data_IF_903490411244
#
_entry.id   IF_903490411244
#
_cell.length_a   1.000
_cell.length_b   1.000
_cell.length_c   1.000
_cell.angle_alpha   90.00
_cell.angle_beta   90.00
_cell.angle_gamma   90.00
#
_symmetry.space_group_name_H-M   'P 1'
#
loop_
_entity.id
_entity.type
_entity.pdbx_description
1 polymer ?
#
# COMPACT_ATOMS: atom_id res chain seq x y z
N UNK A 1 -12.21 17.48 5.17
CA UNK A 1 -11.37 16.44 5.04
C UNK A 1 -9.71 16.31 4.97
N UNK A 2 -9.25 16.05 5.59
CA UNK A 2 -7.47 15.88 5.29
C UNK A 2 -7.58 14.42 4.40
N UNK A 3 -7.06 14.28 3.29
CA UNK A 3 -7.13 13.87 2.14
C UNK A 3 -6.22 12.93 2.22
N UNK A 4 -5.03 12.95 3.49
CA UNK A 4 -4.36 11.93 3.54
C UNK A 4 -4.45 10.58 4.31
N UNK A 5 -4.13 9.49 3.95
CA UNK A 5 -3.97 8.52 4.74
C UNK A 5 -3.31 7.27 3.88
N UNK A 6 -3.56 5.98 4.87
CA UNK A 6 -3.22 4.40 4.63
C UNK A 6 -4.42 3.77 4.18
N UNK A 7 -4.36 2.99 2.91
CA UNK A 7 -4.81 1.68 2.75
C UNK A 7 -4.22 0.81 2.74
N UNK A 8 -4.09 -0.83 3.84
CA UNK A 8 -3.54 -1.83 3.78
C UNK A 8 -4.26 -2.95 3.68
N UNK A 9 -3.59 -3.93 2.78
CA UNK A 9 -4.34 -5.14 2.64
C UNK A 9 -3.24 -6.35 3.27
N UNK A 10 -3.36 -7.13 4.57
CA UNK A 10 -2.50 -8.18 4.91
C UNK A 10 -3.20 -9.12 4.86
N UNK A 11 -2.60 -10.33 4.13
CA UNK A 11 -3.73 -11.65 3.98
C UNK A 11 -1.75 -12.76 4.80
N UNK A 12 -2.20 -13.09 5.99
CA UNK A 12 -1.61 -14.45 6.53
C UNK A 12 -2.47 -15.22 6.27
N UNK A 13 -1.24 -17.01 6.63
CA UNK A 13 -2.18 -17.70 6.53
C UNK A 13 -3.25 -18.19 7.69
N UNK A 14 -4.66 -18.72 7.25
CA UNK A 14 -5.67 -18.97 8.33
C UNK A 14 -5.04 -19.46 9.59
N UNK A 15 -5.74 -18.65 10.77
CA UNK A 15 -5.12 -19.27 12.09
C UNK A 15 -3.77 -18.71 12.52
N UNK A 16 -3.17 -18.04 11.68
CA UNK A 16 -2.39 -16.73 12.43
C UNK A 16 -2.94 -15.86 13.32
N UNK A 17 -1.97 -16.40 14.60
CA UNK A 17 -2.61 -14.81 15.53
C UNK A 17 -1.94 -13.41 15.12
N UNK A 18 -2.22 -12.54 14.32
CA UNK A 18 -1.64 -11.23 14.56
C UNK A 18 -3.23 -10.14 14.59
N UNK A 19 -4.53 -10.88 15.08
CA UNK A 19 -5.72 -9.97 14.71
C UNK A 19 -4.96 -8.69 16.08
N UNK A 20 -4.64 -9.28 17.02
CA UNK A 20 -4.54 -8.68 18.30
C UNK A 20 -3.21 -7.05 17.97
N UNK A 21 -2.44 -7.81 16.97
CA UNK A 21 -1.27 -6.75 16.93
C UNK A 21 -2.05 -5.53 15.50
N UNK A 22 -3.11 -6.06 14.89
CA UNK A 22 -3.40 -4.96 13.92
C UNK A 22 -4.65 -4.42 14.58
N UNK A 23 -5.18 -4.91 15.76
CA UNK A 23 -6.58 -4.17 16.98
C UNK A 23 -5.40 -3.00 16.80
N UNK A 24 -4.62 -2.90 18.09
CA UNK A 24 -4.10 -2.29 18.60
C UNK A 24 -2.96 -1.39 18.10
N UNK A 25 -2.87 -1.66 16.77
CA UNK A 25 -1.83 -0.47 15.73
C UNK A 25 -3.04 0.02 15.15
N UNK A 26 -3.95 -0.15 14.33
CA UNK A 26 -5.52 0.39 13.95
C UNK A 26 -6.25 1.30 15.34
N UNK A 27 -6.42 0.78 16.53
CA UNK A 27 -6.78 1.88 17.85
C UNK A 27 -5.34 3.17 17.77
N UNK A 28 -4.46 2.44 17.75
CA UNK A 28 -3.54 3.93 18.15
C UNK A 28 -3.05 4.76 17.12
N UNK A 29 -3.81 4.37 15.49
CA UNK A 29 -3.39 4.94 14.53
C UNK A 29 -4.60 5.78 13.92
N UNK A 30 -6.12 5.48 15.06
CA UNK A 30 -7.28 5.92 14.32
C UNK A 30 -7.68 5.98 13.15
N UNK A 31 -7.91 3.98 12.76
CA UNK A 31 -8.11 3.94 11.70
C UNK A 31 -9.34 2.52 11.90
N UNK A 32 -9.69 1.56 10.68
CA UNK A 32 -10.74 0.95 11.25
C UNK A 32 -10.20 -0.54 10.60
N UNK A 33 -10.27 -1.50 11.29
CA UNK A 33 -10.01 -2.94 10.48
C UNK A 33 -11.36 -3.97 10.57
N UNK A 34 -11.17 -4.39 9.14
CA UNK A 34 -12.06 -5.40 8.61
C UNK A 34 -11.38 -6.83 8.58
N UNK A 35 -11.59 -8.11 9.58
CA UNK A 35 -11.47 -9.20 8.40
C UNK A 35 -12.47 -10.18 7.90
N UNK A 36 -11.78 -10.73 7.19
CA UNK A 36 -12.20 -11.44 6.51
C UNK A 36 -11.47 -12.73 5.68
N UNK A 37 -12.23 -13.89 5.07
CA UNK A 37 -11.54 -15.05 4.77
C UNK A 37 -11.40 -14.72 3.22
N UNK A 38 -9.53 -15.01 2.53
CA UNK A 38 -9.11 -14.68 1.57
C UNK A 38 -8.93 -15.82 0.65
N UNK A 39 -8.78 -16.17 -0.58
CA UNK A 39 -8.53 -17.26 -1.31
C UNK A 39 -7.97 -18.35 -0.77
N UNK A 40 -8.27 -19.33 -1.33
CA UNK A 40 -6.57 -20.56 -0.79
C UNK A 40 -6.24 -20.58 0.64
N UNK A 41 -6.99 -20.14 1.78
CA UNK A 41 -6.28 -20.41 3.11
C UNK A 41 -5.65 -19.47 3.69
N UNK A 42 -6.37 -17.89 3.17
CA UNK A 42 -5.42 -17.07 3.82
C UNK A 42 -6.64 -16.03 4.44
N UNK A 43 -6.14 -15.63 5.83
CA UNK A 43 -7.14 -14.45 6.63
C UNK A 43 -6.50 -13.06 6.17
N UNK A 44 -7.60 -12.26 5.78
CA UNK A 44 -7.21 -11.19 5.51
C UNK A 44 -7.60 -10.41 6.34
N UNK A 45 -6.79 -9.17 6.59
CA UNK A 45 -6.80 -7.85 7.74
C UNK A 45 -6.72 -6.73 6.69
N UNK A 46 -7.65 -6.23 6.13
CA UNK A 46 -8.11 -5.12 5.42
C UNK A 46 -8.05 -3.83 6.62
N UNK A 47 -7.20 -2.95 6.39
CA UNK A 47 -6.78 -1.96 7.28
C UNK A 47 -7.03 -0.23 6.94
N UNK A 48 -7.69 0.49 7.53
CA UNK A 48 -7.51 2.15 7.02
C UNK A 48 -6.85 3.07 7.96
N UNK A 49 -5.70 3.78 7.76
CA UNK A 49 -5.55 4.49 8.92
C UNK A 49 -5.28 5.96 8.48
N UNK A 50 -5.71 6.87 9.04
CA UNK A 50 -6.05 8.43 8.95
C UNK A 50 -4.69 9.07 9.09
N UNK A 51 -3.68 8.52 9.18
CA UNK A 51 -2.29 8.64 9.04
C UNK A 51 -1.31 8.25 8.09
N UNK A 52 0.28 8.40 7.66
CA UNK A 52 1.28 7.86 6.88
C UNK A 52 1.89 7.33 7.53
N UNK A 53 2.98 7.08 6.61
CA UNK A 53 4.62 6.24 7.20
C UNK A 53 3.92 4.82 7.72
N UNK A 54 3.12 4.49 7.63
CA UNK A 54 2.61 2.65 8.55
C UNK A 54 3.47 1.56 7.68
N UNK A 55 4.53 1.99 6.71
CA UNK A 55 5.43 1.07 5.73
C UNK A 55 5.90 0.15 7.69
N UNK A 56 6.57 0.85 8.37
CA UNK A 56 6.97 0.28 8.99
C UNK A 56 7.00 -0.26 10.26
N UNK A 57 5.62 0.21 10.55
CA UNK A 57 4.38 -0.68 11.33
C UNK A 57 3.90 -1.52 10.91
N UNK A 58 3.38 -1.56 9.96
CA UNK A 58 2.68 -2.65 9.53
C UNK A 58 4.19 -4.06 8.58
N UNK A 59 5.27 -3.45 8.24
CA UNK A 59 6.05 -4.63 8.57
C UNK A 59 6.80 -5.14 9.39
N UNK A 60 6.32 -4.11 11.06
CA UNK A 60 6.49 -5.22 11.77
C UNK A 60 5.13 -6.22 12.23
N UNK A 61 4.15 -6.24 11.98
CA UNK A 61 3.18 -6.72 11.80
C UNK A 61 3.00 -8.00 11.32
N UNK A 62 3.38 -7.81 9.88
CA UNK A 62 4.01 -8.86 8.75
C UNK A 62 4.84 -10.14 9.29
N UNK A 63 6.31 -9.65 10.21
CA UNK A 63 7.51 -10.08 10.55
C UNK A 63 6.73 -10.99 11.78
N UNK A 64 5.89 -10.54 12.59
CA UNK A 64 5.27 -10.87 13.96
C UNK A 64 4.53 -12.34 13.19
N UNK A 65 4.03 -12.24 11.95
CA UNK A 65 3.32 -12.98 11.50
C UNK A 65 3.98 -14.46 11.15
N UNK A 66 5.02 -14.51 10.89
CA UNK A 66 5.93 -15.18 10.22
C UNK A 66 5.72 -15.28 8.36
N UNK A 67 4.54 -15.88 8.05
CA UNK A 67 3.95 -15.98 6.81
C UNK A 67 3.35 -15.10 6.71
N UNK A 68 3.50 -14.38 5.37
CA UNK A 68 2.84 -13.32 5.09
C UNK A 68 2.46 -12.45 3.31
N UNK A 69 1.90 -11.83 3.06
CA UNK A 69 1.96 -10.78 2.37
C UNK A 69 1.49 -9.38 2.92
N UNK A 70 1.65 -8.08 1.99
CA UNK A 70 1.13 -7.32 2.35
C UNK A 70 1.18 -5.93 1.24
N UNK A 71 -0.11 -5.47 1.53
CA UNK A 71 -0.03 -4.25 0.06
C UNK A 71 -0.47 -2.69 0.88
N UNK A 72 0.04 -2.22 0.44
CA UNK A 72 -0.22 -0.64 1.23
C UNK A 72 -0.02 0.20 -0.16
N UNK A 73 -0.93 1.30 0.17
CA UNK A 73 -1.27 2.80 -0.64
C UNK A 73 -1.26 3.67 0.48
N UNK A 74 -0.35 4.43 0.76
CA UNK A 74 -0.56 5.94 1.10
C UNK A 74 -0.56 6.81 0.65
N UNK A 75 -1.45 7.47 0.96
CA UNK A 75 -1.69 9.25 0.43
C UNK A 75 -1.23 10.45 1.32
N UNK A 76 -0.20 11.06 0.54
CA UNK A 76 0.37 11.84 1.52
C UNK A 76 0.64 13.24 0.42
N UNK A 77 -0.73 13.34 -0.31
CA UNK A 77 -1.75 14.42 -0.20
C UNK A 77 -1.02 15.09 -1.32
N UNK A 78 -0.61 16.75 -0.70
CA UNK A 78 0.11 17.69 -1.72
C UNK A 78 1.68 17.06 -2.34
N UNK A 79 2.01 15.96 -1.57
CA UNK A 79 3.40 15.49 -1.65
C UNK A 79 3.68 14.11 -2.32
N UNK A 80 2.59 13.68 -2.51
CA UNK A 80 2.72 12.25 -3.40
C UNK A 80 1.78 10.76 -3.13
N UNK A 81 2.23 9.85 -3.29
CA UNK A 81 1.47 8.53 -2.60
C UNK A 81 2.77 7.43 -2.87
N UNK A 82 2.32 6.36 -2.06
CA UNK A 82 3.48 5.54 -1.96
C UNK A 82 2.88 4.28 -2.21
N UNK A 83 3.00 3.59 -3.08
CA UNK A 83 2.74 2.06 -3.59
C UNK A 83 3.72 1.54 -2.86
N UNK A 84 3.56 -0.02 -1.55
CA UNK A 84 4.43 -0.90 -1.80
C UNK A 84 4.12 -2.15 -1.25
N UNK A 85 4.19 -2.96 -1.47
CA UNK A 85 4.18 -4.87 -1.75
C UNK A 85 5.50 -5.68 -0.83
N UNK A 86 5.11 -5.65 0.23
CA UNK A 86 5.79 -6.94 1.00
C UNK A 86 5.68 -8.35 0.60
N UNK A 87 6.55 -8.95 1.54
CA UNK A 87 6.28 -10.19 1.39
C UNK A 87 7.20 -10.94 2.79
N UNK A 88 6.91 -12.14 3.21
CA UNK A 88 7.46 -12.74 4.53
C UNK A 88 7.22 -14.49 4.35
N UNK A 89 7.80 -14.94 3.03
CA UNK A 89 7.83 -16.53 3.10
C UNK A 89 8.23 -17.43 4.10
N UNK A 90 8.97 -16.80 4.72
CA UNK A 90 9.48 -17.64 6.09
C UNK A 90 10.25 -16.33 7.30
N UNK A 91 8.85 -15.52 7.53
CA UNK A 91 9.64 -14.35 8.47
C UNK A 91 10.63 -13.65 8.65
N UNK A 92 11.14 -13.53 6.79
CA UNK A 92 11.92 -12.36 6.90
C UNK A 92 10.96 -11.74 5.73
N UNK A 93 10.59 -10.11 6.04
CA UNK A 93 10.22 -9.31 5.27
C UNK A 93 11.23 -8.99 4.15
N UNK A 94 10.65 -9.08 2.93
CA UNK A 94 11.43 -8.45 1.75
C UNK A 94 10.46 -7.66 1.10
N UNK A 95 10.88 -6.29 0.28
CA UNK A 95 10.45 -5.11 -0.10
C UNK A 95 9.96 -5.86 -2.12
N UNK A 96 9.18 -6.21 -2.16
CA UNK A 96 9.09 -6.97 -3.69
C UNK A 96 8.25 -6.06 -4.64
N UNK A 97 7.69 -4.98 -4.51
CA UNK A 97 7.52 -3.36 -5.14
C UNK A 97 7.36 -2.32 -3.92
N UNK A 98 7.92 -1.32 -4.58
CA UNK A 98 7.82 -0.37 -3.62
C UNK A 98 7.93 0.76 -4.81
N UNK A 99 7.21 2.12 -4.87
CA UNK A 99 7.70 2.89 -5.77
C UNK A 99 6.59 5.03 -5.07
N UNK A 100 7.77 5.11 -4.72
CA UNK A 100 7.21 6.46 -4.48
C UNK A 100 6.75 7.66 -6.01
N UNK A 101 5.42 7.73 -6.08
CA UNK A 101 4.92 8.74 -7.03
C UNK A 101 4.97 10.34 -6.16
N UNK A 102 5.88 11.09 -6.87
CA UNK A 102 6.03 12.55 -6.70
C UNK A 102 4.71 13.41 -6.96
N UNK A 103 4.00 14.03 -6.22
CA UNK A 103 2.68 15.19 -6.83
C UNK A 103 3.45 16.01 -7.54
N UNK A 104 4.50 15.66 -9.07
CA UNK A 104 5.04 17.08 -9.87
C UNK A 104 5.53 16.14 -11.02
N UNK A 105 5.38 16.78 -11.98
CA UNK A 105 5.54 16.04 -13.49
C UNK A 105 6.97 16.07 -13.44
N UNK A 106 7.21 14.76 -14.02
CA UNK A 106 9.02 14.50 -14.13
C UNK A 106 9.85 14.81 -15.11
N UNK A 107 8.85 15.72 -16.29
CA UNK A 107 9.55 16.53 -17.31
C UNK A 107 9.24 17.76 -17.04
N UNK A 108 8.79 18.30 -15.83
CA UNK A 108 9.56 20.00 -15.76
C UNK A 108 10.21 19.97 -13.98
N UNK A 109 11.46 19.78 -14.48
CA UNK A 109 12.79 19.79 -13.35
C UNK A 109 12.51 21.04 -11.78
N UNK A 110 12.19 21.98 -12.61
CA UNK A 110 11.70 23.25 -11.13
C UNK A 110 10.59 22.49 -10.36
N UNK A 111 9.18 21.68 -10.88
CA UNK A 111 8.58 21.14 -9.88
C UNK A 111 8.76 20.28 -9.16
N UNK A 112 9.52 19.07 -9.65
CA UNK A 112 10.20 18.25 -9.12
C UNK A 112 11.00 18.59 -7.91
N UNK A 113 12.25 19.60 -8.35
CA UNK A 113 13.02 20.49 -7.56
C UNK A 113 11.68 20.78 -6.00
N UNK A 114 11.40 21.67 -6.44
CA UNK A 114 10.13 21.87 -4.80
C UNK A 114 10.04 20.89 -4.52
N UNK A 115 9.40 20.23 -5.06
CA UNK A 115 8.69 18.60 -4.56
C UNK A 115 9.70 18.23 -3.56
N UNK A 116 11.13 17.83 -3.53
CA UNK A 116 12.06 17.23 -3.46
C UNK A 116 12.40 17.78 -2.42
N UNK A 117 12.30 19.53 -2.31
CA UNK A 117 12.93 20.24 -1.00
C UNK A 117 12.00 19.99 0.43
N UNK A 118 10.75 20.71 -0.39
CA UNK A 118 9.59 20.36 0.57
C UNK A 118 9.67 18.89 1.61
N UNK A 119 9.91 17.97 1.08
CA UNK A 119 10.18 16.33 1.80
C UNK A 119 11.27 16.77 2.26
N UNK A 120 12.71 17.16 1.94
CA UNK A 120 14.00 17.07 2.49
C UNK A 120 14.58 15.96 2.06
N UNK A 121 14.06 14.85 1.60
CA UNK A 121 14.43 13.70 1.29
C UNK A 121 14.03 13.44 -0.08
N UNK A 122 14.59 12.65 -1.13
CA UNK A 122 14.09 11.96 -2.16
C UNK A 122 13.65 11.01 -1.85
N UNK A 123 12.35 10.51 -1.86
CA UNK A 123 11.87 8.66 -1.03
C UNK A 123 12.26 8.03 -2.36
N UNK A 124 12.27 8.50 -3.34
CA UNK A 124 12.45 7.32 -4.46
C UNK A 124 14.18 6.76 -4.93
N UNK A 125 14.95 7.09 -3.77
CA UNK A 125 15.90 6.56 -3.79
C UNK A 125 16.16 4.77 -3.16
N UNK A 126 14.75 4.90 -2.95
CA UNK A 126 14.36 3.22 -1.97
C UNK A 126 13.55 2.47 -3.16
N UNK A 127 13.30 3.12 -4.29
CA UNK A 127 12.46 2.14 -5.13
C UNK A 127 12.55 0.64 -5.85
N UNK A 128 11.60 -0.05 -5.59
CA UNK A 128 11.45 -1.36 -5.92
C UNK A 128 10.59 -1.30 -6.85
N UNK A 129 11.10 -0.77 -8.32
CA UNK A 129 10.13 -0.70 -9.17
C UNK A 129 10.01 -1.17 -10.72
N UNK A 130 9.53 -1.20 -11.56
CA UNK A 130 9.60 -1.63 -13.17
C UNK A 130 8.66 -2.85 -13.34
N UNK A 131 8.94 -2.70 -14.51
CA UNK A 131 7.90 -4.08 -14.97
C UNK A 131 7.87 -5.72 -14.34
N UNK A 132 9.45 -6.04 -13.94
CA UNK A 132 9.56 -7.59 -12.91
C UNK A 132 9.35 -7.21 -11.66
N UNK A 133 9.14 -6.01 -11.10
CA UNK A 133 8.37 -5.85 -9.41
C UNK A 133 7.17 -5.88 -9.94
N UNK A 134 6.85 -5.20 -10.39
CA UNK A 134 5.51 -5.27 -10.46
C UNK A 134 4.86 -6.47 -10.94
N UNK A 135 5.53 -7.21 -12.32
CA UNK A 135 5.01 -8.60 -12.24
C UNK A 135 5.09 -9.28 -10.85
N UNK A 136 6.07 -9.44 -10.09
CA UNK A 136 6.15 -9.91 -8.64
C UNK A 136 5.32 -9.78 -7.53
N UNK A 137 5.20 -8.59 -7.44
CA UNK A 137 3.94 -8.09 -6.72
C UNK A 137 2.50 -8.68 -7.30
N UNK A 138 2.36 -8.71 -8.45
CA UNK A 138 0.80 -9.45 -8.73
C UNK A 138 0.87 -10.66 -8.66
N UNK A 139 2.41 -11.76 -8.96
CA UNK A 139 2.13 -13.15 -8.41
C UNK A 139 1.93 -13.41 -6.60
N UNK A 140 2.46 -12.50 -6.38
CA UNK A 140 2.57 -12.79 -4.83
C UNK A 140 0.85 -12.86 -4.56
N UNK A 141 -0.12 -11.98 -4.81
CA UNK A 141 -1.64 -12.03 -4.77
C UNK A 141 -2.40 -12.43 -5.64
N UNK A 142 -1.46 -13.68 -6.26
CA UNK A 142 -2.22 -14.24 -7.75
C UNK A 142 -3.21 -13.80 -8.80
N UNK A 143 -2.80 -12.66 -8.89
CA UNK A 143 -3.23 -11.68 -9.93
C UNK A 143 -2.55 -11.59 -11.39
N UNK A 144 -3.16 -11.34 -12.42
CA UNK A 144 -2.37 -10.85 -13.40
C UNK A 144 -1.61 -10.38 -13.54
N UNK A 145 -0.52 -10.68 -14.14
CA UNK A 145 0.85 -9.59 -14.16
C UNK A 145 0.52 -7.89 -14.76
N UNK A 146 -0.30 -8.32 -16.10
CA UNK A 146 0.05 -7.39 -17.61
C UNK A 146 -0.79 -6.39 -16.58
N UNK A 147 -1.69 -6.23 -16.04
CA UNK A 147 -3.16 -4.54 -15.63
C UNK A 147 -1.43 -4.43 -14.50
N UNK A 148 -0.65 -4.95 -13.47
CA UNK A 148 0.18 -4.10 -13.13
C UNK A 148 1.45 -3.56 -13.11
N UNK A 149 1.82 -3.95 -14.80
CA UNK A 149 2.95 -3.48 -15.78
C UNK A 149 2.32 -2.66 -16.05
N UNK A 150 1.20 -2.62 -16.67
CA UNK A 150 0.67 -0.91 -17.15
C UNK A 150 0.35 -0.24 -16.27
N UNK A 151 -0.07 -0.38 -14.87
CA UNK A 151 -0.17 0.07 -13.75
C UNK A 151 0.90 1.05 -13.57
N UNK A 152 2.23 0.39 -13.52
CA UNK A 152 3.77 0.95 -13.46
C UNK A 152 3.68 1.40 -14.40
N UNK A 153 3.72 1.37 -15.46
CA UNK A 153 4.17 2.29 -16.73
C UNK A 153 3.63 3.71 -16.78
N UNK A 154 2.10 3.57 -16.59
CA UNK A 154 1.21 4.65 -15.95
C UNK A 154 1.40 5.82 -14.90
N UNK A 155 2.76 5.16 -13.97
CA UNK A 155 2.88 6.25 -12.90
C UNK A 155 3.32 7.50 -12.83
N UNK A 156 4.17 7.51 -14.21
CA UNK A 156 4.31 8.91 -14.72
C UNK A 156 2.91 10.29 -15.19
N UNK A 157 1.92 9.36 -14.90
CA UNK A 157 0.35 10.14 -15.10
C UNK A 157 -0.36 10.28 -14.30
N UNK A 158 0.07 9.86 -13.00
CA UNK A 158 -0.74 9.65 -12.15
C UNK A 158 -0.70 10.62 -11.39
N UNK A 159 0.27 11.54 -11.33
CA UNK A 159 -0.27 12.23 -10.40
C UNK A 159 -0.99 13.46 -11.29
N UNK A 160 -1.52 13.60 -12.13
CA UNK A 160 -2.04 14.13 -12.47
C UNK A 160 -3.99 14.11 -11.80
N UNK A 161 -4.01 12.58 -11.15
CA UNK A 161 -5.21 11.99 -10.68
C UNK A 161 -4.87 12.32 -9.02
N UNK A 162 -4.30 12.90 -8.76
CA UNK A 162 -4.04 13.48 -7.10
C UNK A 162 -4.83 14.37 -6.80
N UNK A 163 -5.80 14.19 -5.81
CA UNK A 163 -6.64 14.81 -5.24
C UNK A 163 -7.99 14.18 -5.79
N UNK A 164 -8.19 13.41 -6.87
CA UNK A 164 -9.19 12.36 -7.07
C UNK A 164 -9.18 10.98 -6.18
N UNK A 165 -10.15 10.89 -5.34
CA UNK A 165 -10.73 10.02 -4.40
C UNK A 165 -10.81 8.66 -5.06
N UNK A 166 -10.17 7.65 -5.53
CA UNK A 166 -10.74 6.64 -6.10
C UNK A 166 -9.20 5.51 -5.76
N UNK A 167 -10.00 4.04 -6.36
CA UNK A 167 -8.93 3.29 -6.29
C UNK A 167 -7.46 3.61 -7.37
N UNK A 168 -6.10 3.44 -7.07
CA UNK A 168 -5.38 3.57 -7.76
C UNK A 168 -5.67 2.68 -9.05
N UNK A 169 -4.89 2.50 -9.54
CA UNK A 169 -4.86 1.94 -10.70
C UNK A 169 -4.20 0.18 -10.54
N UNK A 170 -2.89 0.20 -9.50
CA UNK A 170 -1.80 -0.58 -9.22
C UNK A 170 -2.68 -1.60 -8.31
N UNK A 171 -3.93 -0.68 -7.07
CA UNK A 171 -4.74 -1.40 -6.34
C UNK A 171 -5.56 -2.30 -6.63
N UNK A 172 -6.12 -1.94 -7.86
CA UNK A 172 -7.50 -2.16 -8.89
C UNK A 172 -6.66 -3.78 -9.67
N UNK A 173 -4.87 -3.34 -10.08
CA UNK A 173 -4.48 -4.51 -10.54
C UNK A 173 -4.63 -5.93 -9.74
N UNK A 174 -4.12 -5.54 -8.56
CA UNK A 174 -3.81 -6.56 -7.86
C UNK A 174 -5.56 -7.60 -7.76
N UNK A 175 -6.54 -6.81 -7.83
CA UNK A 175 -7.93 -7.16 -7.31
C UNK A 175 -7.75 -6.81 -5.47
N UNK A 176 -7.24 -6.04 -5.53
CA UNK A 176 -7.62 -5.89 -3.85
C UNK A 176 -9.05 -5.17 -3.68
N UNK A 177 -9.90 -5.29 -2.68
CA UNK A 177 -10.90 -4.07 -2.42
C UNK A 177 -10.44 -2.94 -1.91
N UNK A 178 -11.32 -2.27 -2.33
CA UNK A 178 -11.20 -0.76 -1.97
C UNK A 178 -12.13 -0.29 -0.73
N UNK A 179 -11.35 0.74 0.18
CA UNK A 179 -12.31 0.85 1.91
C UNK A 179 -13.54 1.05 1.43
N UNK A 180 -13.54 2.28 0.52
CA UNK A 180 -15.00 2.66 0.26
C UNK A 180 -16.00 1.68 -0.41
N UNK A 181 -16.03 0.45 -0.95
CA UNK A 181 -16.67 -0.49 -1.04
C UNK A 181 -16.85 -1.35 0.17
N UNK A 182 -16.50 -1.37 1.27
CA UNK A 182 -16.25 -2.01 2.51
C UNK A 182 -16.84 -1.05 3.46
N UNK A 183 -18.82 -1.36 3.69
CA UNK A 183 -19.13 -0.35 5.07
C UNK A 183 -18.60 -0.53 6.37
N UNK A 184 -18.28 -1.57 6.31
CA UNK A 184 -17.83 -1.56 8.10
C UNK A 184 -16.32 -0.98 7.99
N UNK A 185 -15.59 -0.45 7.28
CA UNK A 185 -14.21 -0.33 7.37
C UNK A 185 -14.57 1.64 7.96
N UNK A 186 -15.83 2.09 7.68
CA UNK A 186 -16.03 3.69 8.31
C UNK A 186 -16.11 3.61 9.95
N UNK A 187 -16.63 2.31 10.10
CA UNK A 187 -16.54 2.50 11.47
C UNK A 187 -15.20 2.24 12.09
N UNK A 188 -15.04 3.02 13.25
CA UNK A 188 -13.82 2.90 13.77
C UNK A 188 -14.32 1.48 14.57
N UNK A 189 -12.88 1.08 15.39
CA UNK A 189 -12.39 -0.08 15.77
C UNK A 189 -13.05 0.23 17.49
#
# INVERSE_FOLDING_TARGET
MSTYGSFAVLDVPAGTDVSAACRDLTLAKRGSLHVTESPAGWQRHLMMFREIEMLPALSGVLRQAGTGRLALDEDYDEFGSLWAVLAAPDGEVRTVHRHYILNADPNVPEEVGVALEDLGADPRGQDVAGADAAAAAAALFEAASEPMIEAEAATDSVFDQFGVIGPLPWWEALGLPWPGDVPELDQPV
#
